data_IF_232836687163
#
_entry.id   IF_232836687163
#
_cell.length_a   1.000
_cell.length_b   1.000
_cell.length_c   1.000
_cell.angle_alpha   90.00
_cell.angle_beta   90.00
_cell.angle_gamma   90.00
#
_symmetry.space_group_name_H-M   'P 1'
#
loop_
_entity.id
_entity.type
_entity.pdbx_description
1 polymer ?
#
# COMPACT_ATOMS: atom_id res chain seq x y z
N UNK A 1 -22.69 68.33 42.43
CA UNK A 1 -23.99 68.62 41.40
C UNK A 1 -23.44 70.50 41.72
N UNK A 2 -23.48 70.84 40.45
CA UNK A 2 -23.39 72.57 40.59
C UNK A 2 -24.72 72.84 40.31
N UNK A 3 -25.34 73.13 41.70
CA UNK A 3 -26.49 74.51 41.89
C UNK A 3 -26.76 75.09 40.24
N UNK A 4 -28.22 74.87 39.43
CA UNK A 4 -28.36 75.27 38.52
C UNK A 4 -29.95 76.11 38.93
N UNK A 5 -29.28 77.10 39.82
CA UNK A 5 -29.84 78.10 40.86
C UNK A 5 -29.83 79.34 39.61
N UNK A 6 -31.57 79.32 38.86
CA UNK A 6 -31.26 80.68 38.41
C UNK A 6 -30.14 82.29 38.50
N UNK A 7 -29.76 82.31 37.66
CA UNK A 7 -28.08 83.59 37.80
C UNK A 7 -29.10 84.62 38.27
N UNK A 8 -29.47 84.76 39.53
CA UNK A 8 -30.12 86.15 40.18
C UNK A 8 -29.68 86.27 41.85
N UNK A 9 -29.12 87.64 41.88
CA UNK A 9 -28.79 88.30 42.95
C UNK A 9 -29.47 87.55 44.05
N UNK A 10 -28.93 86.63 45.48
CA UNK A 10 -29.48 86.29 46.35
C UNK A 10 -30.39 87.84 47.56
N UNK A 11 -29.77 88.82 47.02
CA UNK A 11 -30.18 90.26 47.71
C UNK A 11 -31.29 90.94 47.40
N UNK A 12 -31.19 91.13 45.89
CA UNK A 12 -32.29 91.78 45.20
C UNK A 12 -33.00 91.46 44.13
N UNK A 13 -33.18 89.83 43.72
CA UNK A 13 -33.52 88.95 43.13
C UNK A 13 -33.46 89.58 41.19
N UNK A 14 -32.54 90.54 41.27
CA UNK A 14 -32.23 90.64 39.47
C UNK A 14 -31.55 89.54 39.00
N UNK A 15 -31.85 89.49 38.00
CA UNK A 15 -30.68 88.50 36.63
C UNK A 15 -29.50 88.91 36.78
N UNK A 16 -28.67 88.08 36.63
CA UNK A 16 -27.14 88.12 36.37
C UNK A 16 -26.37 87.18 35.67
N UNK A 17 -25.40 87.98 34.73
CA UNK A 17 -24.73 87.43 33.67
C UNK A 17 -23.39 87.46 34.23
N UNK A 18 -22.61 86.49 33.33
CA UNK A 18 -21.06 85.85 33.94
C UNK A 18 -20.27 87.51 33.76
N UNK A 19 -20.29 88.37 32.87
CA UNK A 19 -19.54 89.35 32.59
C UNK A 19 -19.80 90.39 33.66
N UNK A 20 -21.10 90.41 34.61
CA UNK A 20 -21.47 91.22 35.25
C UNK A 20 -20.94 90.53 37.68
N UNK A 21 -20.04 89.63 37.16
CA UNK A 21 -19.78 88.68 38.37
C UNK A 21 -18.14 88.83 37.86
N UNK A 22 -17.37 89.32 38.65
CA UNK A 22 -15.58 89.55 38.57
C UNK A 22 -15.27 89.30 39.95
N UNK A 23 -14.47 88.74 40.21
CA UNK A 23 -13.33 88.61 41.24
C UNK A 23 -13.32 90.13 42.21
N UNK A 24 -14.18 90.66 43.15
CA UNK A 24 -13.06 91.78 43.79
C UNK A 24 -12.50 91.40 44.70
N UNK A 25 -11.10 91.53 43.72
CA UNK A 25 -10.02 91.84 44.28
C UNK A 25 -9.65 92.56 45.11
N UNK A 26 -10.63 93.70 45.15
CA UNK A 26 -10.35 94.76 46.67
C UNK A 26 -10.66 94.05 47.56
N UNK A 27 -12.00 93.81 47.91
CA UNK A 27 -12.01 93.07 48.91
C UNK A 27 -11.65 91.80 49.12
N UNK A 28 -10.81 90.62 48.32
CA UNK A 28 -10.06 90.23 48.64
C UNK A 28 -9.07 90.42 49.23
N UNK A 29 -8.13 91.46 48.54
CA UNK A 29 -7.10 91.90 49.66
C UNK A 29 -7.37 92.25 50.89
N UNK A 30 -8.81 92.98 51.29
CA UNK A 30 -9.18 93.61 52.23
C UNK A 30 -9.52 92.57 53.12
N UNK A 31 -9.90 91.20 53.20
CA UNK A 31 -10.22 90.29 53.59
C UNK A 31 -8.73 89.54 54.12
N UNK A 32 -7.86 89.23 53.47
CA UNK A 32 -6.50 88.83 53.34
C UNK A 32 -5.92 89.62 54.82
N UNK A 33 -5.81 90.65 54.32
CA UNK A 33 -5.48 91.96 55.24
C UNK A 33 -5.97 91.75 56.47
N UNK A 34 -7.54 91.10 57.04
CA UNK A 34 -7.86 91.15 58.08
C UNK A 34 -6.67 90.48 59.07
N UNK A 35 -6.97 91.32 60.62
CA UNK A 35 -6.07 90.43 61.62
C UNK A 35 -7.25 89.63 61.87
N UNK A 36 -6.41 88.15 62.27
CA UNK A 36 -7.14 86.84 62.99
C UNK A 36 -6.45 86.80 64.26
N UNK A 37 -7.01 85.99 65.10
CA UNK A 37 -6.58 85.17 66.09
C UNK A 37 -6.44 83.58 65.13
N UNK A 38 -5.44 83.14 66.27
CA UNK A 38 -5.17 81.67 66.06
C UNK A 38 -6.36 80.84 66.08
N UNK A 39 -6.63 80.22 65.67
CA UNK A 39 -8.11 78.78 66.41
C UNK A 39 -7.19 78.23 67.48
N UNK A 40 -6.07 77.61 67.76
CA UNK A 40 -5.16 76.95 68.94
C UNK A 40 -5.16 77.86 70.07
N UNK A 41 -5.76 79.22 69.91
CA UNK A 41 -5.51 80.07 71.22
C UNK A 41 -4.27 80.32 71.65
N UNK A 42 -3.44 80.20 70.80
CA UNK A 42 -1.67 81.38 70.92
C UNK A 42 -1.83 83.32 70.72
N UNK A 43 -0.91 83.42 71.29
CA UNK A 43 -1.14 84.74 71.52
C UNK A 43 -0.73 85.30 70.28
N UNK A 44 -0.67 84.87 69.03
CA UNK A 44 -0.37 85.10 67.50
C UNK A 44 -1.81 86.18 67.16
N UNK A 45 -1.52 87.05 66.26
CA UNK A 45 -2.37 88.34 65.48
C UNK A 45 -1.91 88.52 64.33
N UNK A 46 -2.09 87.83 63.10
CA UNK A 46 -1.89 88.59 62.37
C UNK A 46 -2.88 88.75 60.93
N UNK A 47 -2.18 89.03 59.65
CA UNK A 47 -3.20 88.80 58.74
C UNK A 47 -3.81 87.92 58.10
N UNK A 48 -4.87 86.90 58.18
CA UNK A 48 -5.22 85.90 57.16
C UNK A 48 -4.33 85.10 56.05
N UNK A 49 -3.37 86.03 54.85
CA UNK A 49 -2.54 85.92 54.57
C UNK A 49 -1.81 84.94 54.95
N UNK A 50 -1.32 85.01 56.32
CA UNK A 50 -0.44 84.58 56.70
C UNK A 50 -0.56 83.70 57.68
N UNK A 51 -2.08 83.16 57.62
CA UNK A 51 -2.30 82.05 58.33
C UNK A 51 -1.50 80.53 58.67
N UNK A 52 -1.36 80.22 57.38
CA UNK A 52 -1.41 79.16 56.85
C UNK A 52 0.32 78.45 57.91
N UNK A 53 0.95 79.43 57.51
CA UNK A 53 2.40 79.64 57.40
C UNK A 53 2.38 79.54 59.00
N UNK A 54 1.87 80.25 60.00
CA UNK A 54 2.05 80.12 60.97
C UNK A 54 1.26 78.96 61.98
N UNK A 55 -0.08 78.12 60.93
CA UNK A 55 -0.39 76.95 61.31
C UNK A 55 0.94 75.74 61.82
N UNK A 56 1.60 75.97 60.49
CA UNK A 56 2.73 74.59 60.53
C UNK A 56 3.67 74.89 61.87
N UNK A 57 3.91 76.17 62.06
CA UNK A 57 4.92 76.23 63.59
C UNK A 57 3.89 76.73 64.73
N UNK A 58 2.74 76.44 64.84
CA UNK A 58 1.85 77.14 65.91
C UNK A 58 2.26 76.23 67.08
N UNK A 59 2.85 77.27 68.05
CA UNK A 59 3.05 76.72 69.62
C UNK A 59 2.33 75.78 70.15
N UNK A 60 0.62 75.94 69.82
CA UNK A 60 -0.39 75.31 71.00
C UNK A 60 -0.32 74.50 70.19
N UNK A 61 -0.40 74.24 69.04
CA UNK A 61 -0.52 73.00 68.16
C UNK A 61 -0.66 71.22 68.56
N UNK A 62 -1.40 70.84 69.27
CA UNK A 62 -0.96 69.07 69.63
C UNK A 62 -0.54 68.65 68.69
N UNK A 63 0.59 67.40 68.98
CA UNK A 63 1.55 66.75 68.24
C UNK A 63 1.89 65.89 69.41
N UNK A 64 2.47 64.38 68.57
CA UNK A 64 2.50 63.36 69.11
C UNK A 64 4.44 63.17 69.04
N UNK A 65 4.52 62.75 69.78
CA UNK A 65 6.29 62.67 69.91
C UNK A 65 6.50 61.81 68.93
N UNK A 66 7.63 61.21 68.35
CA UNK A 66 8.29 60.26 67.24
C UNK A 66 8.27 59.20 67.64
N UNK A 67 8.79 59.01 68.64
CA UNK A 67 8.54 56.85 69.49
C UNK A 67 7.35 56.71 70.50
N UNK A 68 6.39 57.50 69.44
CA UNK A 68 4.48 56.48 69.96
C UNK A 68 4.50 55.06 69.35
N UNK A 69 5.23 55.09 68.13
CA UNK A 69 5.15 53.60 67.59
C UNK A 69 5.69 52.68 68.11
N UNK A 70 6.47 53.04 69.14
CA UNK A 70 7.37 52.32 69.57
C UNK A 70 7.42 52.04 71.35
N UNK A 71 6.39 53.27 71.89
CA UNK A 71 5.82 52.92 72.90
C UNK A 71 5.85 54.30 74.13
N UNK A 72 6.08 55.49 73.40
CA UNK A 72 6.40 56.54 73.82
C UNK A 72 4.68 57.24 73.83
N UNK A 73 3.63 57.34 74.82
CA UNK A 73 2.45 58.21 74.86
C UNK A 73 2.30 59.70 74.75
N UNK A 74 2.91 60.69 74.58
CA UNK A 74 3.48 61.71 74.72
C UNK A 74 2.15 62.72 73.64
N UNK A 75 1.36 63.20 74.04
CA UNK A 75 0.40 64.12 72.97
C UNK A 75 0.19 65.71 74.06
N UNK A 76 0.73 66.67 73.22
CA UNK A 76 0.51 67.87 73.79
C UNK A 76 1.03 69.07 72.80
N UNK A 77 1.08 70.59 73.48
CA UNK A 77 1.23 71.55 72.70
C UNK A 77 2.78 71.48 72.13
N UNK A 78 3.12 72.01 70.73
CA UNK A 78 4.73 71.67 70.05
C UNK A 78 5.12 72.52 70.89
N UNK A 79 4.75 73.18 71.92
CA UNK A 79 6.12 74.27 72.44
C UNK A 79 6.79 73.59 73.56
N UNK A 80 6.20 72.23 73.84
CA UNK A 80 6.51 71.80 75.09
C UNK A 80 7.44 70.40 74.42
N UNK A 81 6.92 70.03 72.95
CA UNK A 81 7.60 68.79 72.83
C UNK A 81 9.69 68.48 72.70
N UNK A 82 10.02 70.27 73.10
CA UNK A 82 11.29 70.20 73.37
C UNK A 82 11.58 69.79 74.60
N UNK A 83 10.99 70.51 75.73
CA UNK A 83 11.04 69.90 77.10
C UNK A 83 10.87 68.15 77.07
N UNK A 84 9.95 67.80 76.56
CA UNK A 84 9.35 66.40 76.84
C UNK A 84 10.56 65.77 76.42
N UNK A 85 11.34 65.80 75.16
CA UNK A 85 12.36 65.33 74.37
C UNK A 85 13.52 65.31 75.39
N UNK A 86 13.94 66.74 76.47
CA UNK A 86 14.95 66.64 77.41
C UNK A 86 14.83 66.13 78.22
N UNK A 87 13.58 65.93 79.27
CA UNK A 87 13.18 65.19 80.31
C UNK A 87 12.84 64.17 80.26
N UNK A 88 13.18 63.35 78.88
CA UNK A 88 12.92 62.08 79.02
C UNK A 88 13.42 61.32 78.27
N UNK A 89 14.56 61.87 77.36
CA UNK A 89 15.74 60.92 76.55
C UNK A 89 16.18 59.98 77.34
N UNK A 90 16.17 59.75 78.84
CA UNK A 90 16.70 58.03 79.23
C UNK A 90 15.42 57.21 79.05
N UNK A 91 14.06 57.71 79.09
CA UNK A 91 13.20 57.00 79.03
C UNK A 91 12.94 56.49 77.02
N UNK A 92 13.24 57.14 76.58
CA UNK A 92 13.25 57.29 75.21
C UNK A 92 14.59 55.83 74.55
N UNK A 93 15.67 56.34 75.21
CA UNK A 93 16.64 55.24 74.80
C UNK A 93 16.44 53.89 75.32
N UNK A 94 15.77 53.77 76.73
CA UNK A 94 15.07 52.56 76.84
C UNK A 94 14.38 51.89 76.26
N UNK A 95 13.30 52.48 75.54
CA UNK A 95 12.53 51.99 74.85
C UNK A 95 12.83 51.69 73.55
N UNK A 96 13.68 52.53 72.99
CA UNK A 96 14.43 52.06 71.62
C UNK A 96 15.51 50.74 71.96
N UNK A 97 16.12 50.55 72.90
CA UNK A 97 17.14 49.86 73.24
C UNK A 97 16.31 48.84 73.69
N UNK A 98 15.39 48.83 74.24
CA UNK A 98 14.16 47.21 73.96
C UNK A 98 13.65 46.90 72.60
N UNK A 99 13.28 47.97 71.76
CA UNK A 99 13.08 47.60 70.93
C UNK A 99 14.17 46.85 69.72
N UNK A 100 15.39 47.71 70.25
CA UNK A 100 16.37 46.93 69.37
C UNK A 100 17.20 45.39 69.92
N UNK A 101 16.84 45.16 71.07
CA UNK A 101 16.81 44.00 71.43
C UNK A 101 15.99 43.10 71.17
N UNK A 102 14.91 43.22 70.86
CA UNK A 102 13.53 42.48 70.56
C UNK A 102 13.64 42.22 69.01
N UNK A 103 13.95 43.17 68.08
CA UNK A 103 14.49 42.92 67.14
C UNK A 103 15.56 42.39 66.54
N UNK A 104 16.73 41.73 67.34
CA UNK A 104 17.50 41.41 67.61
C UNK A 104 17.16 39.93 67.97
N UNK A 105 16.43 39.61 68.53
CA UNK A 105 16.17 38.32 69.12
C UNK A 105 15.65 37.80 68.27
N UNK A 106 14.52 38.41 67.69
CA UNK A 106 13.65 37.48 66.80
C UNK A 106 14.40 38.23 64.70
N UNK A 107 15.11 38.42 64.78
CA UNK A 107 16.07 38.40 63.97
C UNK A 107 17.00 37.03 63.84
N UNK A 108 17.17 36.87 65.27
CA UNK A 108 17.90 35.73 65.31
C UNK A 108 17.38 34.33 65.35
N UNK A 109 16.11 34.56 65.90
CA UNK A 109 15.48 33.18 66.03
C UNK A 109 14.89 32.84 64.42
N UNK A 110 14.47 33.85 63.43
CA UNK A 110 14.39 33.39 62.47
C UNK A 110 15.36 32.81 61.80
N UNK A 111 16.71 33.23 61.30
CA UNK A 111 18.17 32.73 61.20
C UNK A 111 18.10 31.37 61.92
N UNK A 112 17.72 31.31 62.88
CA UNK A 112 18.03 29.49 63.58
C UNK A 112 16.69 28.68 62.87
N UNK A 113 15.52 29.45 63.04
CA UNK A 113 14.66 28.81 62.17
C UNK A 113 14.92 28.16 60.62
N UNK A 114 15.36 29.34 59.50
CA UNK A 114 15.32 29.23 58.27
C UNK A 114 17.03 27.99 58.26
N UNK A 115 17.73 28.42 58.94
CA UNK A 115 18.76 27.20 58.98
C UNK A 115 18.20 25.97 59.38
N UNK A 116 17.71 25.75 60.41
CA UNK A 116 16.94 24.64 60.71
C UNK A 116 16.37 23.68 59.44
N UNK A 117 16.12 24.25 58.48
CA UNK A 117 14.56 24.21 57.24
C UNK A 117 15.66 23.76 56.61
N UNK A 118 16.48 24.71 56.22
CA UNK A 118 17.71 24.41 55.22
C UNK A 118 18.29 22.83 55.16
N UNK A 119 18.83 22.68 56.70
CA UNK A 119 19.49 20.94 56.87
C UNK A 119 18.29 20.39 56.47
N UNK A 120 17.16 20.22 57.01
CA UNK A 120 16.09 19.43 56.94
C UNK A 120 15.83 19.13 55.05
N UNK A 121 15.81 20.12 54.04
CA UNK A 121 15.31 19.94 53.26
C UNK A 121 17.14 19.71 52.47
N UNK A 122 17.78 19.81 53.08
CA UNK A 122 19.13 19.55 52.19
C UNK A 122 19.25 17.74 52.56
N UNK A 123 19.11 17.22 53.69
CA UNK A 123 19.05 16.01 53.59
C UNK A 123 17.71 15.65 53.28
N UNK A 124 16.76 15.66 52.95
CA UNK A 124 16.05 15.12 52.01
C UNK A 124 16.26 15.16 50.62
N UNK A 125 16.77 16.28 50.46
CA UNK A 125 17.67 16.28 48.60
C UNK A 125 18.49 15.04 48.69
N UNK A 126 19.33 14.75 49.49
CA UNK A 126 20.58 14.00 49.40
C UNK A 126 19.68 12.50 49.21
N UNK A 127 18.97 12.54 50.20
CA UNK A 127 18.08 10.93 50.09
C UNK A 127 16.88 11.00 48.99
N UNK A 128 16.53 11.71 48.46
CA UNK A 128 15.80 11.78 46.87
C UNK A 128 17.16 11.46 46.06
N UNK A 129 18.23 12.20 45.58
CA UNK A 129 19.01 11.51 45.00
C UNK A 129 19.79 10.10 45.37
N UNK A 130 19.99 9.74 46.43
CA UNK A 130 20.12 8.61 46.68
C UNK A 130 18.99 7.34 46.03
N UNK A 131 17.96 8.07 46.08
CA UNK A 131 16.98 6.94 45.24
C UNK A 131 17.01 7.10 44.12
N UNK A 132 17.53 8.19 43.75
CA UNK A 132 17.40 8.26 41.74
C UNK A 132 18.11 7.58 41.35
N UNK A 133 19.65 7.42 42.12
CA UNK A 133 20.78 6.50 41.67
C UNK A 133 20.77 5.38 41.92
N UNK A 134 19.86 4.87 42.73
CA UNK A 134 19.55 3.50 42.99
C UNK A 134 18.55 3.03 41.57
N UNK A 135 17.58 3.57 41.20
CA UNK A 135 16.53 3.51 40.38
C UNK A 135 17.35 3.93 38.91
N UNK A 136 18.26 4.63 38.62
CA UNK A 136 19.32 4.10 37.75
C UNK A 136 20.09 3.16 37.49
N UNK A 137 20.69 2.64 38.85
CA UNK A 137 21.19 1.38 38.48
C UNK A 137 20.32 0.18 38.11
N UNK A 138 19.34 0.19 38.68
CA UNK A 138 18.43 -0.74 38.60
C UNK A 138 17.84 -1.10 37.15
N UNK A 139 17.26 0.47 36.34
CA UNK A 139 17.21 0.46 35.11
C UNK A 139 18.41 0.07 33.84
N UNK A 140 19.57 0.98 34.41
CA UNK A 140 20.36 0.19 33.45
C UNK A 140 20.84 -1.39 33.55
N UNK A 141 20.65 -1.96 34.61
CA UNK A 141 20.71 -3.61 34.52
C UNK A 141 19.77 -4.60 34.23
N UNK A 142 18.79 -3.68 34.01
CA UNK A 142 17.65 -4.38 33.31
C UNK A 142 18.10 -3.97 31.73
N UNK A 143 17.77 -3.04 31.32
CA UNK A 143 18.29 -2.37 29.90
C UNK A 143 19.75 -3.44 29.46
N UNK A 144 20.81 -3.56 30.27
CA UNK A 144 22.19 -4.45 29.70
C UNK A 144 21.23 -6.15 29.45
N UNK A 145 20.68 -6.43 30.68
CA UNK A 145 19.78 -7.51 30.31
C UNK A 145 19.11 -8.04 29.11
N UNK A 146 18.38 -7.01 28.75
CA UNK A 146 17.43 -6.78 27.60
C UNK A 146 18.38 -7.04 25.92
N UNK A 147 19.33 -6.04 26.49
CA UNK A 147 20.40 -6.06 25.30
C UNK A 147 21.15 -7.33 25.35
N UNK A 148 21.42 -8.20 26.20
CA UNK A 148 22.10 -9.69 25.94
C UNK A 148 20.86 -10.34 25.85
N UNK A 149 19.84 -10.16 26.04
CA UNK A 149 18.50 -11.35 25.36
C UNK A 149 18.42 -10.98 23.80
N UNK A 150 18.69 -9.65 23.54
CA UNK A 150 18.21 -9.09 21.94
C UNK A 150 19.44 -10.11 21.45
N UNK A 151 20.88 -9.85 21.79
CA UNK A 151 22.30 -10.52 21.16
C UNK A 151 21.85 -11.86 20.76
N UNK A 152 21.09 -12.70 21.78
CA UNK A 152 21.02 -14.44 21.84
C UNK A 152 19.84 -14.30 20.84
N UNK A 153 19.19 -13.79 21.26
CA UNK A 153 18.17 -14.10 19.76
C UNK A 153 18.58 -13.56 18.27
N UNK A 154 18.94 -12.38 18.07
CA UNK A 154 19.60 -12.00 17.01
C UNK A 154 20.74 -13.12 16.65
N UNK A 155 21.95 -14.14 17.46
CA UNK A 155 22.61 -14.60 16.98
C UNK A 155 21.91 -16.32 16.62
N UNK A 156 20.94 -16.50 17.11
CA UNK A 156 20.25 -17.55 16.50
C UNK A 156 19.28 -17.46 15.34
N UNK A 157 18.47 -16.34 15.27
CA UNK A 157 18.09 -15.62 14.10
C UNK A 157 19.29 -16.00 13.04
N UNK A 158 20.21 -15.60 12.96
CA UNK A 158 21.24 -15.02 12.18
C UNK A 158 21.78 -16.81 11.95
N UNK A 159 21.68 -17.70 12.77
CA UNK A 159 22.26 -18.91 12.77
C UNK A 159 21.03 -19.81 11.60
N UNK A 160 19.99 -19.74 12.40
CA UNK A 160 18.44 -20.50 11.31
C UNK A 160 18.34 -19.78 10.06
N UNK A 161 18.92 -18.39 9.46
CA UNK A 161 18.47 -17.75 8.35
C UNK A 161 20.00 -18.47 7.72
N UNK A 162 20.87 -18.64 7.74
CA UNK A 162 22.21 -19.72 7.22
C UNK A 162 21.99 -20.85 6.94
N UNK A 163 21.52 -21.78 7.76
CA UNK A 163 20.54 -22.68 7.80
C UNK A 163 19.69 -22.73 6.41
N UNK A 164 18.36 -21.99 6.64
CA UNK A 164 17.53 -22.02 5.81
C UNK A 164 18.15 -21.89 4.29
N UNK A 165 19.16 -20.71 4.23
CA UNK A 165 19.68 -20.48 2.90
C UNK A 165 20.64 -21.74 2.41
N UNK A 166 21.27 -22.55 3.29
CA UNK A 166 21.84 -23.58 2.79
C UNK A 166 21.05 -24.64 2.64
N UNK A 167 20.12 -25.35 3.17
CA UNK A 167 19.06 -25.93 2.72
C UNK A 167 18.42 -25.51 1.64
N UNK A 168 17.69 -24.49 1.08
CA UNK A 168 17.28 -23.96 0.23
C UNK A 168 18.31 -24.05 -0.99
N UNK A 169 19.66 -23.91 -1.42
CA UNK A 169 20.47 -24.20 -2.20
C UNK A 169 20.66 -25.75 -2.58
N UNK A 170 21.03 -27.07 -1.52
CA UNK A 170 21.10 -27.96 -1.66
C UNK A 170 19.48 -27.98 -2.90
N UNK A 171 18.69 -27.82 -2.43
CA UNK A 171 17.27 -28.23 -2.67
C UNK A 171 17.31 -28.13 -4.06
N UNK A 172 17.78 -26.60 -4.33
CA UNK A 172 18.20 -26.27 -6.32
C UNK A 172 19.23 -26.43 -6.63
N UNK A 173 20.24 -27.39 -6.54
CA UNK A 173 21.05 -28.29 -7.31
C UNK A 173 20.50 -29.58 -7.16
N UNK A 174 19.79 -30.37 -6.09
CA UNK A 174 18.91 -31.36 -6.46
C UNK A 174 18.04 -31.01 -7.53
N UNK A 175 17.36 -30.52 -7.46
CA UNK A 175 16.09 -30.32 -8.47
C UNK A 175 16.78 -29.50 -10.21
N UNK A 176 17.99 -28.90 -10.28
CA UNK A 176 18.77 -28.56 -11.27
C UNK A 176 19.23 -30.17 -12.20
N UNK A 177 20.37 -30.64 -11.16
CA UNK A 177 20.15 -32.66 -11.45
C UNK A 177 19.18 -33.01 -12.17
N UNK A 178 18.11 -33.31 -11.42
CA UNK A 178 16.70 -34.23 -11.82
C UNK A 178 16.50 -33.46 -13.03
N UNK A 179 16.26 -32.01 -13.58
CA UNK A 179 15.67 -31.54 -14.85
C UNK A 179 16.62 -31.24 -15.61
N UNK A 180 18.56 -31.96 -15.64
CA UNK A 180 19.24 -32.00 -16.36
C UNK A 180 19.11 -33.40 -16.69
N UNK A 181 18.63 -34.78 -16.08
CA UNK A 181 18.75 -36.16 -16.33
C UNK A 181 17.58 -36.07 -17.39
N UNK A 182 16.03 -35.41 -16.95
CA UNK A 182 15.11 -35.45 -17.44
C UNK A 182 15.08 -35.28 -19.02
N UNK A 183 16.05 -33.83 -19.09
CA UNK A 183 16.16 -33.34 -20.38
C UNK A 183 17.42 -34.55 -21.29
N UNK A 184 18.17 -34.86 -20.61
CA UNK A 184 18.98 -35.99 -21.24
C UNK A 184 18.15 -37.19 -21.79
N UNK A 185 17.31 -37.91 -20.77
CA UNK A 185 16.76 -39.00 -20.75
C UNK A 185 15.31 -38.43 -21.91
N UNK A 186 14.70 -37.57 -22.02
CA UNK A 186 13.77 -37.45 -23.14
C UNK A 186 14.29 -36.72 -24.34
N UNK A 187 15.81 -36.28 -24.91
CA UNK A 187 16.42 -36.09 -25.69
C UNK A 187 16.63 -37.66 -26.08
N UNK A 188 17.05 -39.12 -25.84
CA UNK A 188 17.66 -39.76 -25.85
C UNK A 188 16.43 -40.62 -26.58
N UNK A 189 15.10 -40.47 -25.46
CA UNK A 189 13.90 -41.16 -26.13
C UNK A 189 13.41 -40.31 -27.60
N UNK A 190 13.70 -39.14 -27.58
CA UNK A 190 13.15 -38.66 -29.03
C UNK A 190 14.26 -38.71 -30.09
N UNK A 191 15.49 -39.29 -30.07
CA UNK A 191 16.21 -39.47 -31.23
C UNK A 191 16.26 -41.41 -30.73
N UNK A 192 15.53 -41.85 -30.26
CA UNK A 192 15.27 -43.87 -30.64
C UNK A 192 13.53 -43.17 -31.33
N UNK A 193 12.91 -42.40 -30.95
CA UNK A 193 11.69 -42.21 -31.84
C UNK A 193 11.50 -42.08 -33.48
N UNK A 194 12.84 -40.45 -33.24
CA UNK A 194 13.16 -40.20 -34.84
C UNK A 194 14.01 -41.31 -35.55
N UNK A 195 14.67 -41.98 -34.92
CA UNK A 195 15.08 -43.30 -36.07
C UNK A 195 14.11 -44.32 -36.02
N UNK A 196 13.28 -44.48 -35.26
CA UNK A 196 11.86 -45.65 -35.49
C UNK A 196 10.93 -45.00 -36.71
N UNK A 197 10.95 -43.92 -36.36
CA UNK A 197 9.66 -43.05 -37.37
C UNK A 197 10.53 -43.57 -39.09
N UNK A 198 12.15 -42.53 -38.74
CA UNK A 198 12.95 -43.17 -39.88
C UNK A 198 12.67 -44.46 -40.62
N UNK A 199 13.07 -45.28 -39.93
CA UNK A 199 12.79 -47.11 -40.53
C UNK A 199 11.74 -47.59 -41.05
N UNK A 200 10.34 -46.94 -40.19
CA UNK A 200 9.24 -46.82 -40.39
C UNK A 200 9.07 -46.58 -41.56
N UNK A 201 9.90 -45.16 -42.60
CA UNK A 201 9.24 -44.57 -43.29
C UNK A 201 10.19 -45.66 -44.95
N UNK A 202 11.39 -46.04 -44.31
CA UNK A 202 12.37 -46.75 -45.24
C UNK A 202 11.55 -47.69 -45.99
N UNK A 203 10.89 -49.14 -44.22
CA UNK A 203 9.89 -50.13 -44.90
C UNK A 203 8.75 -49.91 -45.63
N UNK A 204 8.13 -48.70 -45.19
CA UNK A 204 7.02 -48.60 -46.32
C UNK A 204 7.30 -48.40 -47.26
N UNK A 205 8.33 -47.13 -47.62
CA UNK A 205 8.51 -46.86 -49.34
C UNK A 205 8.78 -48.22 -49.98
N UNK A 206 10.45 -49.10 -49.16
CA UNK A 206 10.54 -50.27 -49.47
C UNK A 206 9.03 -51.30 -49.98
N UNK A 207 8.14 -51.64 -49.13
CA UNK A 207 6.40 -52.19 -49.35
C UNK A 207 6.01 -51.36 -50.84
N UNK A 208 5.72 -49.91 -50.67
CA UNK A 208 5.21 -49.90 -51.79
C UNK A 208 6.50 -50.09 -53.06
N UNK A 209 7.33 -50.06 -53.32
CA UNK A 209 7.55 -50.42 -54.42
C UNK A 209 7.82 -51.96 -54.85
N UNK A 210 8.15 -52.89 -53.78
CA UNK A 210 7.37 -54.27 -53.64
C UNK A 210 6.07 -54.11 -54.54
N UNK A 211 5.20 -53.52 -53.63
CA UNK A 211 3.34 -54.38 -54.39
C UNK A 211 3.55 -53.14 -56.21
N UNK A 212 4.51 -52.11 -55.93
CA UNK A 212 4.25 -51.79 -57.57
C UNK A 212 4.93 -52.31 -58.14
N UNK A 213 6.06 -53.37 -58.01
CA UNK A 213 7.01 -54.18 -58.82
C UNK A 213 6.40 -55.62 -58.83
N UNK A 214 5.39 -56.02 -58.19
CA UNK A 214 4.55 -57.32 -57.96
C UNK A 214 3.49 -57.06 -58.78
N UNK A 215 2.76 -56.34 -58.96
CA UNK A 215 1.66 -55.44 -60.00
C UNK A 215 1.88 -55.37 -61.28
N UNK A 216 3.85 -54.46 -61.63
CA UNK A 216 4.05 -54.73 -63.11
C UNK A 216 4.17 -56.26 -63.60
N UNK A 217 4.64 -57.08 -62.71
CA UNK A 217 4.66 -58.80 -63.06
C UNK A 217 3.38 -59.84 -63.22
N UNK A 218 2.16 -59.05 -62.30
CA UNK A 218 0.97 -59.44 -62.72
C UNK A 218 0.36 -59.19 -64.26
N UNK A 219 0.83 -57.97 -64.40
CA UNK A 219 0.40 -56.97 -65.91
C UNK A 219 0.74 -57.82 -66.97
N UNK A 220 2.12 -57.86 -66.56
CA UNK A 220 2.82 -58.74 -68.04
C UNK A 220 2.33 -60.18 -68.22
N UNK A 221 1.51 -60.69 -66.81
CA UNK A 221 1.76 -61.95 -67.05
C UNK A 221 0.02 -62.33 -67.61
N UNK A 222 -0.71 -61.13 -67.02
CA UNK A 222 -2.43 -60.97 -67.50
C UNK A 222 -1.90 -60.85 -69.33
N UNK A 223 -1.03 -60.10 -69.82
CA UNK A 223 -0.81 -59.32 -71.22
C UNK A 223 -0.09 -61.08 -71.88
N UNK A 224 0.54 -61.45 -71.40
CA UNK A 224 1.13 -62.81 -72.05
C UNK A 224 -0.15 -63.61 -72.03
N UNK A 225 -0.74 -63.82 -71.20
CA UNK A 225 -2.07 -64.98 -70.86
C UNK A 225 -3.03 -64.20 -72.11
N UNK A 226 -2.92 -63.11 -72.33
CA UNK A 226 -4.29 -62.82 -73.34
C UNK A 226 -3.85 -62.54 -74.72
N UNK A 227 -2.48 -62.87 -74.95
CA UNK A 227 -1.93 -62.92 -76.03
C UNK A 227 -2.17 -64.53 -76.80
N UNK A 228 -1.60 -65.59 -75.58
CA UNK A 228 -1.60 -66.89 -75.51
C UNK A 228 -3.40 -67.02 -76.04
N UNK A 229 -4.35 -67.01 -75.36
CA UNK A 229 -5.63 -66.81 -76.12
C UNK A 229 -6.07 -66.22 -76.96
N UNK A 230 -5.59 -65.17 -77.45
CA UNK A 230 -6.12 -64.49 -78.74
C UNK A 230 -4.69 -65.32 -79.63
N UNK A 231 -3.93 -65.94 -79.70
CA UNK A 231 -3.22 -66.82 -80.78
C UNK A 231 -3.90 -68.48 -80.47
N UNK A 232 -4.86 -68.74 -79.63
CA UNK A 232 -5.49 -69.39 -80.05
C UNK A 232 -6.91 -69.70 -80.26
N UNK A 233 -7.76 -68.73 -79.87
CA UNK A 233 -8.52 -67.92 -80.53
C UNK A 233 -8.72 -68.10 -82.28
N UNK A 234 -7.38 -67.78 -83.00
CA UNK A 234 -7.24 -67.12 -84.16
C UNK A 234 -6.52 -68.43 -84.36
N UNK A 235 -6.32 -69.30 -83.84
CA UNK A 235 -5.91 -70.65 -84.91
C UNK A 235 -7.11 -71.75 -84.93
N UNK A 236 -7.83 -71.43 -83.48
CA UNK A 236 -9.15 -72.12 -83.20
C UNK A 236 -10.05 -71.64 -84.82
N UNK A 237 -10.29 -70.68 -84.67
CA UNK A 237 -10.84 -70.23 -86.02
C UNK A 237 -10.57 -70.24 -87.39
N UNK A 238 -9.46 -70.29 -87.61
CA UNK A 238 -8.57 -70.53 -88.93
C UNK A 238 -9.30 -72.28 -89.01
N UNK A 239 -8.41 -72.96 -88.38
CA UNK A 239 -9.16 -75.07 -88.28
C UNK A 239 -10.70 -74.69 -88.50
N UNK A 240 -11.89 -73.95 -87.80
CA UNK A 240 -13.28 -74.11 -88.00
C UNK A 240 -13.16 -73.46 -89.19
N UNK A 241 -13.00 -72.59 -90.10
CA UNK A 241 -12.70 -72.41 -91.41
C UNK A 241 -12.45 -73.47 -92.25
N UNK A 242 -11.39 -74.19 -92.10
CA UNK A 242 -10.84 -75.24 -92.79
C UNK A 242 -11.84 -76.67 -92.75
N UNK A 243 -12.35 -76.46 -91.74
CA UNK A 243 -13.07 -77.34 -91.41
C UNK A 243 -14.64 -77.48 -92.29
N UNK A 244 -15.20 -75.72 -92.20
CA UNK A 244 -16.32 -75.71 -92.96
C UNK A 244 -16.25 -75.85 -94.43
N UNK A 245 -14.86 -74.87 -94.88
CA UNK A 245 -14.81 -75.61 -96.63
C UNK A 245 -14.23 -77.24 -96.47
N UNK A 246 -14.05 -78.07 -95.81
CA UNK A 246 -14.17 -79.46 -96.34
C UNK A 246 -15.19 -79.90 -96.04
N UNK A 247 -16.19 -79.62 -95.27
CA UNK A 247 -17.23 -79.91 -95.25
C UNK A 247 -18.05 -79.68 -96.72
N UNK A 248 -18.24 -77.94 -96.75
CA UNK A 248 -18.52 -77.82 -98.42
C UNK A 248 -18.24 -78.53 -99.50
N UNK A 249 -17.16 -79.18 -99.06
CA UNK A 249 -16.48 -80.03 -100.43
C UNK A 249 -16.98 -81.26 -100.26
N UNK A 250 -17.38 -81.89 -99.11
CA UNK A 250 -18.32 -82.79 -99.07
C UNK A 250 -19.02 -83.63 -99.37
N UNK A 251 -19.83 -81.91 -99.03
CA UNK A 251 -21.01 -82.11 -100.07
C UNK A 251 -21.28 -82.04 -100.89
N UNK A 252 -20.62 -81.14 -101.49
CA UNK A 252 -20.32 -81.02 -103.25
C UNK A 252 -20.17 -82.30 -103.91
N UNK A 253 -19.16 -83.05 -103.56
CA UNK A 253 -18.77 -84.32 -103.72
C UNK A 253 -20.10 -85.47 -103.51
N UNK A 254 -20.72 -85.43 -102.69
CA UNK A 254 -22.27 -85.95 -102.43
C UNK A 254 -23.27 -85.82 -103.27
N UNK A 255 -22.93 -84.44 -103.61
CA UNK A 255 -24.21 -83.96 -104.46
C UNK A 255 -24.05 -84.56 -106.11
N UNK A 256 -23.01 -84.25 -106.51
CA UNK A 256 -22.25 -84.94 -107.56
C UNK A 256 -22.82 -86.37 -107.37
N UNK A 257 -21.87 -87.40 -106.94
CA UNK A 257 -22.58 -88.58 -106.62
C UNK A 257 -23.99 -88.64 -106.84
N UNK A 258 -24.38 -88.30 -105.98
CA UNK A 258 -26.18 -88.18 -106.51
C UNK A 258 -26.47 -87.98 -107.53
N UNK A 259 -26.05 -87.08 -107.99
CA UNK A 259 -26.51 -86.63 -109.43
C UNK A 259 -26.14 -87.79 -111.06
N UNK A 260 -24.85 -88.08 -110.43
CA UNK A 260 -24.37 -89.07 -111.06
C UNK A 260 -24.95 -90.74 -110.87
N UNK A 261 -25.59 -90.65 -109.48
CA UNK A 261 -26.58 -92.11 -109.33
C UNK A 261 -27.95 -91.93 -110.01
N UNK A 262 -28.34 -90.51 -109.52
CA UNK A 262 -29.63 -90.21 -110.52
C UNK A 262 -29.41 -90.80 -111.94
N UNK A 263 -28.48 -90.33 -112.75
CA UNK A 263 -28.42 -90.06 -113.87
C UNK A 263 -28.15 -91.69 -114.38
N UNK A 264 -27.33 -92.76 -113.65
CA UNK A 264 -27.42 -93.79 -113.89
C UNK A 264 -28.45 -94.49 -113.64
N UNK A 265 -29.08 -94.52 -112.64
CA UNK A 265 -30.79 -95.11 -112.60
C UNK A 265 -31.58 -94.68 -113.81
N UNK A 266 -31.35 -93.52 -113.91
CA UNK A 266 -32.22 -93.10 -115.14
C UNK A 266 -31.92 -93.67 -116.16
N UNK A 267 -30.34 -93.71 -116.85
CA UNK A 267 -30.27 -94.65 -117.81
C UNK A 267 -30.59 -96.16 -117.93
N UNK A 268 -30.42 -96.86 -116.28
CA UNK A 268 -30.60 -98.36 -116.47
C UNK A 268 -32.37 -98.24 -116.11
N UNK A 269 -33.16 -97.33 -115.98
CA UNK A 269 -34.60 -97.45 -116.45
C UNK A 269 -35.13 -97.14 -117.42
N UNK A 270 -34.38 -96.62 -118.19
CA UNK A 270 -34.71 -96.11 -119.55
C UNK A 270 -34.41 -97.68 -120.82
N UNK A 271 -33.53 -98.15 -120.10
CA UNK A 271 -32.74 -99.58 -121.18
C UNK A 271 -33.72 -100.59 -120.31
N UNK A 272 -34.20 -100.57 -119.15
CA UNK A 272 -35.02 -101.72 -118.96
C UNK A 272 -36.72 -101.03 -119.95
N UNK A 273 -36.77 -100.19 -120.05
CA UNK A 273 -38.16 -99.63 -120.75
C UNK A 273 -38.45 -100.01 -121.84
N UNK A 274 -36.98 -99.88 -122.64
CA UNK A 274 -36.60 -100.20 -124.34
C UNK A 274 -36.66 -101.90 -124.49
N UNK A 275 -35.78 -102.98 -123.02
CA UNK A 275 -36.18 -103.98 -123.01
C UNK A 275 -37.36 -104.42 -122.86
N UNK A 276 -38.24 -104.09 -122.47
CA UNK A 276 -39.62 -104.41 -121.80
C UNK A 276 -40.69 -103.81 -123.62
N UNK A 277 -40.37 -103.47 -124.47
CA UNK A 277 -40.86 -102.86 -125.36
C UNK A 277 -40.74 -104.19 -126.47
N UNK A 278 -39.03 -104.74 -126.84
CA UNK A 278 -38.68 -105.29 -127.48
C UNK A 278 -39.29 -106.69 -126.99
N UNK A 279 -39.28 -106.86 -126.32
CA UNK A 279 -40.32 -108.33 -126.04
C UNK A 279 -41.34 -108.41 -125.91
N UNK A 280 -42.21 -107.66 -126.56
CA UNK A 280 -43.69 -107.64 -126.66
C UNK A 280 -44.16 -107.33 -128.31
N UNK A 281 -43.29 -107.86 -129.24
CA UNK A 281 -43.14 -107.53 -130.34
C UNK A 281 -42.76 -108.93 -131.29
N UNK A 282 -42.21 -110.14 -130.20
CA UNK A 282 -41.69 -111.10 -131.38
C UNK A 282 -42.62 -112.58 -131.06
N UNK A 283 -43.86 -112.13 -130.55
CA UNK A 283 -44.90 -112.82 -130.53
C UNK A 283 -45.57 -112.71 -131.88
N UNK A 284 -45.24 -113.24 -133.13
CA UNK A 284 -46.59 -113.66 -134.28
C UNK A 284 -45.51 -114.07 -135.77
N UNK A 285 -45.42 -115.08 -136.06
CA UNK A 285 -44.63 -115.68 -137.45
C UNK A 285 -43.42 -116.60 -137.29
N UNK A 286 -43.38 -117.58 -138.26
CA UNK A 286 -43.17 -117.98 -139.24
C UNK A 286 -44.18 -117.47 -139.71
N UNK A 287 -43.50 -117.16 -141.41
CA UNK A 287 -44.19 -116.97 -142.70
C UNK A 287 -44.41 -115.26 -142.85
#
# INVERSE_FOLDING_TARGET
MPIKGKRKCPLDNKRLTAQQVFDDLAAERQILSLKIKCPNQCDWQVELRNAKNHEMDCPMTIVTCNYLNIGCNFKGPRKFLSDHYKNNLVEHLAITTNQLLTLKDESKQQLEEVTAQLLELKDENKVRLDMIKAGFITLQNENDKQVSRLMTLNNESEKQAKEVKAKLLELQDDNKVKSDIFKAEFKTLQSKHDKQVSRFMTLKNESKKQVEELTAQLLEIQDESKMKLETILTTLFTIQNKNENQVARLETEIENHQDESEENIFRLQTKIEKHQNVSKQNVFRFN
#
